data_IF_802947356975
#
_entry.id   IF_802947356975
#
_cell.length_a   1.000
_cell.length_b   1.000
_cell.length_c   1.000
_cell.angle_alpha   90.00
_cell.angle_beta   90.00
_cell.angle_gamma   90.00
#
_symmetry.space_group_name_H-M   'P 1'
#
loop_
_entity.id
_entity.type
_entity.pdbx_description
1 polymer ?
#
# COMPACT_ATOMS: atom_id res chain seq x y z
N UNK A 1 1.82 65.73 37.00
CA UNK A 1 0.51 64.63 36.41
C UNK A 1 1.10 63.52 35.33
N UNK A 2 1.16 62.67 35.06
CA UNK A 2 0.77 61.39 33.70
C UNK A 2 2.34 60.73 33.89
N UNK A 3 2.49 60.75 34.70
CA UNK A 3 3.09 58.79 33.96
C UNK A 3 2.27 57.67 34.63
N UNK A 4 0.75 57.37 34.61
CA UNK A 4 0.00 56.70 34.85
C UNK A 4 -0.30 55.84 33.71
N UNK A 5 0.30 55.92 32.24
CA UNK A 5 -0.22 55.19 31.23
C UNK A 5 0.76 54.32 31.05
N UNK A 6 1.75 53.63 31.71
CA UNK A 6 2.71 52.69 31.05
C UNK A 6 2.20 51.37 31.51
N UNK A 7 1.36 51.31 32.72
CA UNK A 7 0.68 50.36 33.10
C UNK A 7 -0.74 49.97 32.25
N UNK A 8 -1.21 50.32 31.70
CA UNK A 8 -2.27 50.21 30.95
C UNK A 8 -1.70 49.77 29.44
N UNK A 9 -0.78 49.66 28.96
CA UNK A 9 -0.43 48.91 27.98
C UNK A 9 0.08 47.62 28.22
N UNK A 10 0.82 46.99 29.45
CA UNK A 10 1.08 45.95 30.01
C UNK A 10 -0.26 45.60 30.61
N UNK A 11 -1.31 45.55 30.36
CA UNK A 11 -2.81 44.76 31.18
C UNK A 11 -3.63 44.28 29.51
N UNK A 12 -2.85 44.57 28.70
CA UNK A 12 -3.43 44.21 26.96
C UNK A 12 -2.97 42.94 26.23
N UNK A 13 -1.81 42.29 27.68
CA UNK A 13 -1.53 41.18 26.72
C UNK A 13 -2.01 39.70 27.78
N UNK A 14 -3.09 39.98 27.80
CA UNK A 14 -4.04 38.80 28.41
C UNK A 14 -5.54 37.78 27.28
N UNK A 15 -5.35 38.29 26.28
CA UNK A 15 -6.63 37.69 25.56
C UNK A 15 -6.22 37.46 24.17
N UNK A 16 -4.86 37.02 23.81
CA UNK A 16 -4.27 36.51 22.39
C UNK A 16 -3.49 35.63 22.35
N UNK A 17 -3.40 34.83 23.23
CA UNK A 17 -2.55 33.90 23.60
C UNK A 17 -3.43 32.43 23.21
N UNK A 18 -4.30 32.02 23.42
CA UNK A 18 -5.12 31.09 23.43
C UNK A 18 -5.51 30.30 21.57
N UNK A 19 -4.55 30.53 20.98
CA UNK A 19 -4.80 29.84 19.48
C UNK A 19 -3.26 29.15 19.10
N UNK A 20 -3.00 28.17 19.95
CA UNK A 20 -2.02 27.16 19.72
C UNK A 20 -2.17 26.00 19.89
N UNK A 21 -3.04 25.53 20.39
CA UNK A 21 -3.49 24.19 20.50
C UNK A 21 -3.89 23.36 19.59
N UNK A 22 -3.26 23.20 18.33
CA UNK A 22 -3.69 22.55 17.60
C UNK A 22 -2.31 21.59 16.54
N UNK A 23 -1.37 21.72 17.61
CA UNK A 23 0.23 21.29 16.79
C UNK A 23 0.59 19.69 18.07
N UNK A 24 -0.04 20.12 19.34
CA UNK A 24 0.46 18.96 20.23
C UNK A 24 -0.69 17.88 20.39
N UNK A 25 -1.10 17.35 19.33
CA UNK A 25 -2.14 15.87 19.41
C UNK A 25 -1.56 15.03 19.29
N UNK A 26 -0.26 14.91 19.90
CA UNK A 26 0.73 13.48 19.89
C UNK A 26 -0.11 12.34 20.69
N UNK A 27 -1.37 12.56 21.73
CA UNK A 27 -1.08 11.35 22.58
C UNK A 27 -2.86 11.02 22.01
N UNK A 28 -3.21 10.71 20.82
CA UNK A 28 -3.88 10.01 20.38
C UNK A 28 -3.90 9.10 18.98
N UNK A 29 -2.65 9.13 18.88
CA UNK A 29 -1.73 8.13 18.05
C UNK A 29 -1.59 7.01 19.29
N UNK A 30 -2.78 6.41 19.48
CA UNK A 30 -2.68 4.75 19.80
C UNK A 30 -1.85 4.12 18.87
N UNK A 31 -0.62 3.47 19.21
CA UNK A 31 0.53 2.90 18.13
C UNK A 31 -0.67 1.74 17.56
N UNK A 32 -1.51 2.30 16.66
CA UNK A 32 -2.33 1.51 15.49
C UNK A 32 -1.02 0.14 15.56
N UNK A 33 -1.42 -0.74 16.23
CA UNK A 33 -0.62 -2.40 16.26
C UNK A 33 -0.92 -2.36 14.45
N UNK A 34 0.40 -2.91 14.11
CA UNK A 34 0.37 -2.99 12.46
C UNK A 34 -0.59 -4.81 12.48
N UNK A 35 -1.41 -4.25 11.73
CA UNK A 35 -2.21 -5.64 11.97
C UNK A 35 -1.15 -6.83 11.58
N UNK A 36 -1.63 -7.98 12.03
CA UNK A 36 -1.78 -9.56 12.24
C UNK A 36 -1.63 -9.36 10.84
N UNK A 37 -0.60 -11.04 10.32
CA UNK A 37 -0.91 -11.74 9.19
C UNK A 37 -2.42 -12.03 8.82
N UNK A 38 -2.80 -12.53 10.13
CA UNK A 38 -4.33 -13.37 9.79
C UNK A 38 -5.38 -12.44 9.57
N UNK A 39 -5.07 -10.97 10.65
CA UNK A 39 -6.00 -9.98 10.23
C UNK A 39 -6.05 -9.57 8.83
N UNK A 40 -4.96 -9.46 8.36
CA UNK A 40 -4.70 -9.11 6.87
C UNK A 40 -5.46 -9.90 6.07
N UNK A 41 -5.45 -11.44 6.58
CA UNK A 41 -6.00 -12.20 5.71
C UNK A 41 -7.34 -11.62 5.57
N UNK A 42 -8.05 -11.79 6.97
CA UNK A 42 -9.83 -11.50 7.36
C UNK A 42 -9.68 -10.09 6.59
N UNK A 43 -9.23 -9.34 6.68
CA UNK A 43 -9.63 -7.98 6.10
C UNK A 43 -9.80 -8.03 4.93
N UNK A 44 -9.00 -8.78 4.00
CA UNK A 44 -8.91 -8.93 2.64
C UNK A 44 -10.31 -10.12 2.15
N UNK A 45 -10.62 -11.27 3.03
CA UNK A 45 -11.49 -12.10 2.85
C UNK A 45 -12.92 -11.56 2.89
N UNK A 46 -13.21 -10.42 4.05
CA UNK A 46 -14.16 -9.79 4.29
C UNK A 46 -14.62 -8.48 3.44
N UNK A 47 -13.27 -8.09 2.69
CA UNK A 47 -13.66 -6.94 1.47
C UNK A 47 -14.11 -7.60 0.28
N UNK A 48 -13.71 -9.28 0.31
CA UNK A 48 -13.92 -10.03 -1.06
C UNK A 48 -15.50 -10.00 -0.62
N UNK A 49 -15.90 -10.94 -0.02
CA UNK A 49 -17.31 -11.14 0.23
C UNK A 49 -18.34 -10.13 0.21
N UNK A 50 -18.10 -9.04 0.54
CA UNK A 50 -18.98 -7.15 0.37
C UNK A 50 -18.45 -7.21 -1.07
N UNK A 51 -17.35 -7.09 -1.76
CA UNK A 51 -17.69 -6.96 -3.25
C UNK A 51 -17.44 -7.52 -4.10
N UNK A 52 -18.18 -9.29 -3.68
CA UNK A 52 -18.79 -10.29 -4.63
C UNK A 52 -20.51 -10.22 -4.10
N UNK A 53 -20.87 -9.19 -3.24
CA UNK A 53 -22.49 -9.30 -2.46
C UNK A 53 -22.61 -10.76 -1.84
N UNK A 54 -22.27 -11.73 -1.18
CA UNK A 54 -22.27 -12.75 -1.21
C UNK A 54 -23.39 -12.62 -0.08
N UNK A 55 -24.33 -13.40 0.30
CA UNK A 55 -25.22 -13.79 1.34
C UNK A 55 -24.40 -14.28 2.58
N UNK A 56 -24.92 -14.71 3.29
CA UNK A 56 -24.39 -15.32 4.75
C UNK A 56 -23.84 -16.81 4.43
N UNK A 57 -25.19 -17.56 4.05
CA UNK A 57 -24.43 -19.01 3.83
C UNK A 57 -23.41 -19.02 3.00
N UNK A 58 -23.54 -18.32 1.91
CA UNK A 58 -22.34 -18.56 0.73
C UNK A 58 -21.45 -17.75 0.97
N UNK A 59 -20.95 -16.82 1.84
CA UNK A 59 -19.86 -16.15 2.61
C UNK A 59 -19.33 -17.25 3.85
N UNK A 60 -20.04 -18.14 4.21
CA UNK A 60 -19.58 -19.08 5.56
C UNK A 60 -19.14 -20.10 4.55
N UNK A 61 -18.83 -20.69 3.38
CA UNK A 61 -18.53 -21.39 2.37
C UNK A 61 -17.51 -21.05 1.98
N UNK A 62 -17.77 -19.80 1.21
CA UNK A 62 -16.52 -18.99 0.89
C UNK A 62 -15.44 -18.66 1.36
N UNK A 63 -15.51 -18.14 2.67
CA UNK A 63 -14.76 -17.47 3.61
C UNK A 63 -13.48 -18.82 3.75
N UNK A 64 -13.32 -19.72 4.37
CA UNK A 64 -12.20 -20.85 4.65
C UNK A 64 -11.58 -20.97 2.93
N UNK A 65 -12.27 -21.17 1.83
CA UNK A 65 -11.11 -21.52 0.56
C UNK A 65 -10.55 -20.11 0.27
N UNK A 66 -11.05 -18.98 0.22
CA UNK A 66 -10.29 -18.04 -0.08
C UNK A 66 -9.23 -17.71 0.57
N UNK A 67 -9.22 -17.92 2.24
CA UNK A 67 -8.54 -17.83 2.87
C UNK A 67 -7.16 -18.60 2.36
N UNK A 68 -7.00 -19.74 2.35
CA UNK A 68 -6.38 -20.87 2.04
C UNK A 68 -5.60 -20.14 0.64
N UNK A 69 -6.46 -19.83 -0.30
CA UNK A 69 -6.59 -19.52 -1.61
C UNK A 69 -5.11 -18.02 -1.52
N UNK A 70 -5.38 -17.14 -0.82
CA UNK A 70 -4.47 -16.10 -0.34
C UNK A 70 -3.54 -16.52 0.59
N UNK A 71 -3.64 -17.36 1.10
CA UNK A 71 -2.14 -18.01 1.94
C UNK A 71 -1.10 -18.76 0.94
N UNK A 72 -2.25 -19.52 -0.44
CA UNK A 72 -0.99 -20.53 -1.28
C UNK A 72 -0.45 -19.55 -1.98
N UNK A 73 -1.61 -18.77 -2.43
CA UNK A 73 -0.41 -17.07 -3.53
C UNK A 73 0.29 -16.33 -2.60
N UNK A 74 0.45 -16.30 -1.28
CA UNK A 74 1.89 -15.57 -0.65
C UNK A 74 2.84 -16.42 -0.59
N UNK A 75 2.42 -17.82 -0.46
CA UNK A 75 3.55 -18.89 -0.10
C UNK A 75 4.67 -18.61 -1.86
N UNK A 76 4.04 -18.64 -2.72
CA UNK A 76 4.22 -18.71 -3.89
C UNK A 76 4.74 -17.41 -4.04
N UNK A 77 4.58 -16.34 -3.80
CA UNK A 77 5.12 -15.65 -4.29
C UNK A 77 6.34 -15.15 -3.05
N UNK A 78 6.20 -15.76 -2.11
CA UNK A 78 7.78 -15.80 -1.18
C UNK A 78 8.33 -17.02 -1.30
N UNK A 79 8.46 -18.20 -2.11
CA UNK A 79 9.16 -18.97 -2.72
C UNK A 79 10.25 -18.94 -2.86
N UNK A 80 10.86 -17.59 -3.99
CA UNK A 80 11.93 -17.34 -4.27
C UNK A 80 12.47 -16.21 -3.34
N UNK A 81 11.53 -15.71 -2.25
CA UNK A 81 12.64 -14.83 -1.70
C UNK A 81 14.04 -15.20 -0.24
N UNK A 82 14.77 -14.55 -0.90
CA UNK A 82 15.73 -14.90 -0.14
C UNK A 82 15.93 -14.24 1.36
N UNK A 83 15.95 -15.13 2.44
CA UNK A 83 16.14 -14.07 3.95
C UNK A 83 16.29 -12.94 3.62
N UNK A 84 15.78 -11.66 4.28
CA UNK A 84 16.17 -10.58 4.78
C UNK A 84 17.22 -10.96 5.94
N UNK A 85 18.57 -11.52 5.52
CA UNK A 85 19.68 -11.42 6.31
C UNK A 85 19.82 -9.89 7.22
N UNK A 86 19.59 -9.67 8.11
CA UNK A 86 19.37 -8.03 9.30
C UNK A 86 20.36 -7.36 8.19
N UNK A 87 19.76 -6.51 7.58
CA UNK A 87 20.15 -5.49 6.92
C UNK A 87 20.51 -4.65 8.75
N UNK A 88 21.89 -4.53 9.05
CA UNK A 88 22.26 -4.07 10.22
C UNK A 88 21.47 -2.46 10.20
N UNK A 89 21.16 -2.61 10.75
CA UNK A 89 20.52 -1.53 11.33
C UNK A 89 21.79 -0.28 11.91
N UNK A 90 22.23 0.48 10.69
CA UNK A 90 23.62 1.58 11.01
C UNK A 90 24.40 1.24 9.98
N UNK A 91 24.95 0.16 9.40
CA UNK A 91 26.16 0.35 8.51
C UNK A 91 26.48 0.41 7.02
N UNK A 92 25.12 0.24 6.15
CA UNK A 92 24.60 0.27 4.90
C UNK A 92 24.15 1.75 4.44
N UNK A 93 24.06 2.88 5.41
CA UNK A 93 23.80 4.06 5.18
C UNK A 93 24.68 4.64 4.43
N UNK A 94 26.34 4.84 4.28
CA UNK A 94 27.48 5.27 3.70
C UNK A 94 27.66 4.36 2.31
N UNK A 95 27.36 3.24 2.12
CA UNK A 95 27.95 2.75 0.84
C UNK A 95 26.82 3.27 -0.42
N UNK A 96 26.17 4.75 -0.06
CA UNK A 96 25.19 5.31 -1.08
C UNK A 96 25.99 6.01 -2.06
N UNK A 97 27.68 5.49 -2.00
CA UNK A 97 28.23 6.60 -3.07
C UNK A 97 28.91 5.46 -3.69
N UNK A 98 28.16 5.54 -5.32
CA UNK A 98 29.24 4.97 -6.22
C UNK A 98 27.90 3.04 -6.08
N UNK A 99 27.10 3.89 -7.12
CA UNK A 99 26.76 3.33 -8.63
C UNK A 99 26.92 1.63 -9.09
N UNK A 100 27.25 0.67 -8.10
CA UNK A 100 27.89 -0.59 -8.30
C UNK A 100 26.73 -1.50 -7.41
N UNK A 101 25.62 -2.07 -7.56
CA UNK A 101 25.26 -3.10 -7.10
C UNK A 101 26.00 -4.34 -8.01
N UNK A 102 26.56 -5.19 -7.38
CA UNK A 102 27.15 -6.24 -7.63
C UNK A 102 26.37 -6.82 -8.59
N UNK A 103 26.99 -7.08 -10.34
CA UNK A 103 26.58 -7.50 -11.61
C UNK A 103 26.61 -8.87 -11.25
N UNK A 104 25.15 -9.49 -10.99
CA UNK A 104 24.73 -10.93 -11.47
C UNK A 104 25.24 -11.58 -11.97
N UNK A 105 25.78 -12.49 -11.71
CA UNK A 105 26.72 -13.77 -12.78
C UNK A 105 25.50 -14.26 -13.68
N UNK A 106 26.25 -15.11 -15.20
CA UNK A 106 25.17 -15.38 -15.66
C UNK A 106 24.12 -16.56 -15.36
N UNK A 107 25.09 -17.45 -14.51
CA UNK A 107 24.95 -18.28 -13.77
C UNK A 107 23.31 -17.94 -12.72
N UNK A 108 23.92 -17.17 -12.11
CA UNK A 108 22.60 -16.70 -11.07
C UNK A 108 21.89 -16.03 -11.86
N UNK A 109 21.82 -14.92 -12.60
CA UNK A 109 20.62 -14.70 -13.74
C UNK A 109 19.67 -15.99 -14.25
N UNK A 110 20.61 -17.21 -15.14
CA UNK A 110 20.07 -18.44 -15.11
C UNK A 110 19.15 -18.93 -13.96
N UNK A 111 19.61 -18.84 -12.82
CA UNK A 111 19.01 -19.54 -11.76
C UNK A 111 17.87 -18.58 -11.42
N UNK A 112 18.17 -17.41 -11.28
CA UNK A 112 16.72 -16.29 -11.06
C UNK A 112 16.12 -16.46 -11.98
N UNK A 113 16.07 -16.88 -13.43
CA UNK A 113 14.67 -16.95 -14.10
C UNK A 113 14.14 -18.27 -14.22
N UNK A 114 15.32 -19.37 -14.21
CA UNK A 114 14.39 -20.75 -13.79
C UNK A 114 13.80 -20.92 -12.99
N UNK A 115 13.58 -20.09 -11.50
CA UNK A 115 13.16 -19.75 -10.62
C UNK A 115 11.62 -18.71 -10.75
N UNK A 116 11.81 -17.85 -11.31
CA UNK A 116 10.32 -16.95 -12.34
C UNK A 116 9.40 -17.96 -12.87
N UNK A 117 10.19 -19.11 -13.81
CA UNK A 117 9.29 -20.02 -14.55
C UNK A 117 8.39 -20.97 -13.70
N UNK A 118 9.23 -21.10 -12.47
CA UNK A 118 8.90 -22.27 -11.59
C UNK A 118 7.57 -21.21 -10.88
N UNK A 119 7.98 -20.27 -10.22
CA UNK A 119 6.95 -19.56 -9.28
C UNK A 119 5.39 -19.02 -10.58
N UNK A 120 5.80 -18.80 -11.95
CA UNK A 120 4.77 -18.62 -12.66
C UNK A 120 3.54 -19.77 -12.86
N UNK A 121 4.42 -20.55 -12.91
CA UNK A 121 3.59 -22.31 -12.98
C UNK A 121 2.80 -22.69 -11.64
N UNK A 122 3.62 -22.81 -10.54
CA UNK A 122 3.28 -22.77 -9.54
C UNK A 122 1.59 -21.53 -9.22
N UNK A 123 1.65 -20.30 -9.37
CA UNK A 123 0.99 -19.75 -9.58
C UNK A 123 -0.57 -20.01 -10.58
N UNK A 124 0.21 -20.60 -11.51
CA UNK A 124 -1.10 -20.59 -12.45
C UNK A 124 -2.01 -21.88 -11.87
N UNK A 125 -1.20 -22.89 -11.30
CA UNK A 125 -1.34 -24.18 -10.83
C UNK A 125 -2.53 -24.26 -9.52
N UNK A 126 -2.19 -22.55 -9.13
CA UNK A 126 -2.93 -22.16 -7.43
C UNK A 126 -3.88 -21.89 -8.00
N UNK A 127 -4.11 -20.81 -8.93
CA UNK A 127 -5.60 -20.58 -9.61
C UNK A 127 -6.37 -21.40 -10.15
N UNK A 128 -6.16 -22.45 -10.74
CA UNK A 128 -6.54 -23.25 -11.44
C UNK A 128 -6.91 -24.24 -10.61
N UNK A 129 -6.59 -24.75 -9.34
CA UNK A 129 -7.24 -25.80 -8.09
C UNK A 129 -7.91 -24.78 -7.66
N UNK A 130 -8.00 -23.28 -7.31
CA UNK A 130 -8.84 -22.60 -6.72
C UNK A 130 -10.22 -22.07 -7.65
N UNK A 131 -9.97 -21.75 -8.99
CA UNK A 131 -11.52 -21.73 -9.77
C UNK A 131 -12.20 -22.98 -9.38
N UNK A 132 -11.65 -24.41 -9.89
CA UNK A 132 -12.43 -25.18 -9.54
C UNK A 132 -13.43 -25.38 -8.43
N UNK A 133 -12.57 -25.22 -6.99
CA UNK A 133 -12.73 -24.85 -5.74
C UNK A 133 -14.04 -23.25 -6.03
N UNK A 134 -14.08 -22.18 -6.40
CA UNK A 134 -14.74 -21.67 -6.41
C UNK A 134 -16.03 -21.49 -7.49
N UNK A 135 -15.91 -22.32 -8.38
CA UNK A 135 -16.73 -22.71 -9.33
C UNK A 135 -17.93 -23.31 -8.75
N UNK A 136 -17.89 -24.41 -7.52
CA UNK A 136 -18.66 -25.05 -6.61
C UNK A 136 -19.67 -23.99 -5.72
N UNK A 137 -18.76 -22.87 -5.76
CA UNK A 137 -19.82 -21.81 -4.51
C UNK A 137 -20.48 -20.90 -5.36
N UNK A 138 -19.56 -20.11 -6.53
CA UNK A 138 -19.88 -18.53 -6.32
C UNK A 138 -20.16 -19.21 -8.39
N UNK A 139 -20.83 -17.95 -8.92
CA UNK A 139 -21.35 -17.85 -9.99
C UNK A 139 -20.12 -17.59 -11.36
N UNK A 140 -20.10 -17.49 -12.08
CA UNK A 140 -18.93 -17.06 -13.33
C UNK A 140 -18.31 -15.95 -12.93
N UNK A 141 -19.59 -15.11 -12.96
CA UNK A 141 -19.66 -13.48 -13.10
C UNK A 141 -18.86 -12.53 -11.57
N UNK A 142 -19.05 -13.59 -10.60
CA UNK A 142 -18.52 -13.91 -9.40
C UNK A 142 -16.95 -13.98 -9.59
N UNK A 143 -16.67 -14.58 -9.80
CA UNK A 143 -15.55 -15.52 -10.09
C UNK A 143 -14.69 -14.61 -10.86
N UNK A 144 -15.18 -13.85 -11.97
CA UNK A 144 -13.88 -13.10 -12.71
C UNK A 144 -13.61 -11.62 -12.31
N UNK A 145 -14.90 -11.08 -11.50
CA UNK A 145 -14.51 -10.17 -9.97
C UNK A 145 -13.08 -10.61 -9.50
N UNK A 146 -12.80 -11.36 -8.97
CA UNK A 146 -12.18 -12.03 -7.75
C UNK A 146 -11.05 -11.46 -8.58
N UNK A 147 -10.67 -12.28 -9.98
CA UNK A 147 -9.29 -12.00 -10.72
C UNK A 147 -9.42 -10.68 -11.09
N UNK A 148 -10.05 -9.66 -11.65
CA UNK A 148 -10.42 -8.40 -11.70
C UNK A 148 -10.32 -7.91 -10.62
N UNK A 149 -9.93 -7.61 -9.35
CA UNK A 149 -9.82 -7.69 -8.30
C UNK A 149 -8.13 -7.59 -7.73
N UNK A 150 -8.04 -8.75 -8.04
CA UNK A 150 -6.65 -9.43 -8.07
C UNK A 150 -5.93 -8.27 -8.81
N UNK A 151 -5.76 -8.03 -10.60
CA UNK A 151 -5.36 -7.21 -11.25
C UNK A 151 -5.26 -5.83 -10.66
N UNK A 152 -6.48 -5.35 -10.11
CA UNK A 152 -6.31 -3.91 -9.76
C UNK A 152 -5.34 -3.94 -8.68
N UNK A 153 -5.43 -4.94 -7.57
CA UNK A 153 -4.48 -4.63 -6.35
C UNK A 153 -3.20 -4.62 -7.12
N UNK A 154 -2.68 -5.54 -7.94
CA UNK A 154 -1.37 -5.84 -8.29
C UNK A 154 -0.95 -4.38 -9.15
N UNK A 155 -1.99 -3.67 -10.08
CA UNK A 155 -1.69 -2.32 -10.47
C UNK A 155 -1.26 -1.35 -9.09
N UNK A 156 -2.50 -1.16 -8.02
CA UNK A 156 -1.89 -0.35 -7.38
C UNK A 156 -0.57 -0.64 -7.08
N UNK A 157 -0.41 -1.50 -6.10
CA UNK A 157 0.99 -2.45 -6.01
C UNK A 157 2.40 -1.96 -6.84
N UNK A 158 2.22 -2.10 -7.73
CA UNK A 158 2.57 -1.44 -8.68
C UNK A 158 3.38 -0.10 -8.92
N UNK A 159 2.16 0.83 -9.03
CA UNK A 159 1.79 2.06 -8.89
C UNK A 159 2.57 2.47 -7.71
N UNK A 160 2.28 2.04 -6.59
CA UNK A 160 2.80 2.73 -5.37
C UNK A 160 4.38 2.34 -5.39
N UNK A 161 4.62 1.24 -5.57
CA UNK A 161 6.28 1.08 -6.04
C UNK A 161 7.27 1.94 -6.64
N UNK A 162 6.47 2.36 -8.14
CA UNK A 162 7.37 3.22 -8.99
C UNK A 162 6.86 4.75 -8.04
N UNK A 163 6.01 4.80 -7.28
CA UNK A 163 5.85 6.16 -7.00
C UNK A 163 7.08 6.10 -5.64
N UNK A 164 7.38 5.30 -5.17
CA UNK A 164 8.18 5.50 -4.07
C UNK A 164 9.81 5.34 -4.66
N UNK A 165 9.87 4.36 -5.52
CA UNK A 165 10.83 4.68 -6.16
C UNK A 165 11.29 5.81 -6.77
N UNK A 166 10.37 6.61 -7.16
CA UNK A 166 10.37 7.84 -7.70
C UNK A 166 11.01 8.73 -6.78
N UNK A 167 10.99 8.66 -5.49
CA UNK A 167 10.91 9.68 -4.30
C UNK A 167 9.48 10.33 -3.81
N UNK A 168 8.40 10.39 -4.62
CA UNK A 168 7.28 11.38 -4.74
C UNK A 168 6.67 10.51 -2.87
N UNK A 169 6.08 11.49 -2.16
CA UNK A 169 5.33 11.78 -1.11
C UNK A 169 3.55 11.40 -1.58
N UNK A 170 2.82 10.61 -0.67
CA UNK A 170 1.48 10.43 -1.29
C UNK A 170 0.73 11.71 -0.94
N UNK A 171 -0.28 10.86 -2.32
CA UNK A 171 -0.60 12.31 -2.84
C UNK A 171 -0.43 13.48 -3.55
N UNK A 172 1.16 13.32 -4.06
CA UNK A 172 1.70 14.21 -4.99
C UNK A 172 1.36 13.79 -6.43
N UNK A 173 -0.03 13.91 -6.70
CA UNK A 173 -0.75 13.15 -7.86
C UNK A 173 -0.27 14.04 -9.21
N UNK A 174 -0.30 13.91 -10.27
CA UNK A 174 0.17 14.69 -11.50
C UNK A 174 -0.14 16.23 -11.73
N UNK A 175 0.35 17.01 -11.12
CA UNK A 175 0.17 18.02 -11.39
C UNK A 175 0.74 18.62 -12.85
N UNK A 176 1.83 17.91 -13.53
CA UNK A 176 2.49 17.97 -14.59
C UNK A 176 1.65 18.11 -15.77
N UNK A 177 0.75 19.64 -15.78
CA UNK A 177 0.31 19.68 -17.14
C UNK A 177 -0.93 20.60 -17.31
N UNK A 178 -1.40 21.38 -16.83
CA UNK A 178 -2.24 22.60 -16.94
C UNK A 178 -1.29 23.38 -17.38
N UNK A 179 -0.96 23.86 -18.89
CA UNK A 179 -0.86 24.91 -19.20
C UNK A 179 -1.79 26.22 -18.74
N UNK A 180 -1.24 27.17 -18.56
CA UNK A 180 -2.60 28.38 -18.50
C UNK A 180 -2.55 28.60 -19.50
N UNK A 181 -4.20 28.24 -19.71
CA UNK A 181 -5.21 29.31 -20.97
C UNK A 181 -4.71 30.20 -20.74
N UNK A 182 -4.06 30.30 -21.88
CA UNK A 182 -3.61 32.27 -22.46
C UNK A 182 -5.32 33.51 -22.05
N UNK A 183 -5.25 34.20 -21.30
CA UNK A 183 -6.43 34.84 -21.77
C UNK A 183 -7.00 35.06 -23.06
N UNK A 184 -7.87 34.64 -23.14
CA UNK A 184 -8.83 35.24 -24.49
C UNK A 184 -8.83 36.87 -24.35
N UNK A 185 -8.66 37.05 -25.30
CA UNK A 185 -8.52 38.84 -25.54
C UNK A 185 -10.07 38.86 -25.91
N UNK A 186 -10.39 39.74 -24.96
CA UNK A 186 -11.69 40.18 -25.14
C UNK A 186 -11.67 40.72 -26.27
N UNK A 187 -12.81 40.84 -27.53
CA UNK A 187 -12.98 41.70 -29.08
C UNK A 187 -13.83 42.92 -27.91
N UNK A 188 -13.24 43.97 -28.68
CA UNK A 188 -13.81 45.28 -28.20
C UNK A 188 -14.39 45.46 -29.62
#
# INVERSE_FOLDING_TARGET
MKMKFIYVLLGALLLGSQMSLSAQNNDNREKKQRPTQEQMVQMQTNQMVKTLMLDDATAAKFTPVYEKYLNELRECRMMNRKPRAEKAQGAEANAKREGQRPSMTDAEIAAMLKNQFAQSRKMLDIREKYYNEFSKILSQKQIMKIYQQEKSNANKFKKEFDRRKKGRKPGQGHHEGQKPRAPRQGEK
#
